data_IF_352066310334
#
_entry.id   IF_352066310334
#
_cell.length_a   1.000
_cell.length_b   1.000
_cell.length_c   1.000
_cell.angle_alpha   90.00
_cell.angle_beta   90.00
_cell.angle_gamma   90.00
#
_symmetry.space_group_name_H-M   'P 1'
#
loop_
_entity.id
_entity.type
_entity.pdbx_description
1 polymer ?
#
# COMPACT_ATOMS: atom_id res chain seq x y z
N UNK A 1 3.04 24.58 -29.62
CA UNK A 1 2.98 23.38 -29.25
C UNK A 1 3.57 22.84 -27.61
N UNK A 2 2.72 22.69 -26.77
CA UNK A 2 3.38 23.33 -25.22
C UNK A 2 4.17 21.87 -24.82
N UNK A 3 5.07 22.22 -24.08
CA UNK A 3 6.28 21.51 -23.54
C UNK A 3 5.28 19.98 -22.76
N UNK A 4 3.86 19.79 -22.69
CA UNK A 4 3.67 18.88 -22.06
C UNK A 4 2.50 18.58 -22.90
N UNK A 5 2.43 18.31 -23.96
CA UNK A 5 1.51 17.30 -24.57
C UNK A 5 1.55 15.90 -24.35
N UNK A 6 0.62 15.09 -23.32
CA UNK A 6 0.24 13.96 -23.04
C UNK A 6 -0.09 13.13 -24.62
N UNK A 7 0.94 12.37 -24.92
CA UNK A 7 0.65 11.75 -26.57
C UNK A 7 -1.35 10.73 -26.37
N UNK A 8 -2.20 10.53 -27.11
CA UNK A 8 -3.36 10.48 -27.15
C UNK A 8 -3.07 8.77 -26.64
N UNK A 9 -3.91 8.09 -26.15
CA UNK A 9 -3.93 6.73 -25.83
C UNK A 9 -3.41 6.10 -27.12
N UNK A 10 -3.94 5.72 -28.01
CA UNK A 10 -3.17 4.90 -29.75
C UNK A 10 -1.73 5.32 -29.74
N UNK A 11 -1.35 6.46 -29.20
CA UNK A 11 0.07 6.56 -29.71
C UNK A 11 1.16 6.13 -28.43
N UNK A 12 0.56 5.61 -27.24
CA UNK A 12 1.60 5.03 -26.18
C UNK A 12 1.78 3.79 -26.57
N UNK A 13 3.24 3.73 -25.67
CA UNK A 13 3.92 2.46 -25.91
C UNK A 13 3.19 1.38 -24.94
N UNK A 14 3.42 0.25 -25.28
CA UNK A 14 2.97 -0.80 -23.54
C UNK A 14 3.82 -0.56 -22.53
N UNK A 15 3.66 -0.25 -21.31
CA UNK A 15 4.69 -0.54 -20.21
C UNK A 15 5.13 -1.66 -20.01
N UNK A 16 6.16 -1.46 -20.14
CA UNK A 16 7.09 -3.08 -19.85
C UNK A 16 6.62 -3.35 -18.56
N UNK A 17 6.21 -5.28 -18.39
CA UNK A 17 6.11 -5.39 -17.19
C UNK A 17 6.67 -5.22 -15.95
N UNK A 18 8.17 -5.03 -16.57
CA UNK A 18 9.51 -5.56 -15.33
C UNK A 18 9.51 -3.88 -14.57
N UNK A 19 8.39 -2.71 -15.10
CA UNK A 19 8.71 -1.50 -14.76
C UNK A 19 8.27 -1.04 -13.38
N UNK A 20 7.26 -2.03 -12.80
CA UNK A 20 7.06 -1.40 -11.47
C UNK A 20 7.62 -2.48 -10.49
N UNK A 21 7.81 -3.60 -10.52
CA UNK A 21 8.58 -4.74 -9.38
C UNK A 21 10.24 -4.15 -9.33
N UNK A 22 10.50 -3.62 -10.66
CA UNK A 22 12.27 -2.79 -10.48
C UNK A 22 12.25 -1.33 -9.82
N UNK A 23 10.85 -0.45 -10.08
CA UNK A 23 10.68 0.65 -9.20
C UNK A 23 11.06 0.07 -7.84
N UNK A 24 10.15 -1.00 -7.17
CA UNK A 24 9.84 -1.43 -5.51
C UNK A 24 10.84 -1.63 -5.38
N UNK A 25 12.13 -2.94 -6.36
CA UNK A 25 13.25 -3.56 -6.02
C UNK A 25 13.94 -2.27 -5.90
N UNK A 26 14.23 -0.98 -6.57
CA UNK A 26 15.16 0.48 -6.25
C UNK A 26 15.13 0.97 -4.93
N UNK A 27 13.48 1.14 -4.62
CA UNK A 27 12.65 1.59 -3.53
C UNK A 27 13.13 1.21 -2.39
N UNK A 28 13.72 -0.26 -2.00
CA UNK A 28 13.60 -1.33 -0.77
C UNK A 28 15.38 -1.41 -0.87
N UNK A 29 15.97 -1.06 -2.00
CA UNK A 29 17.67 -1.01 -2.04
C UNK A 29 17.83 0.11 -1.54
N UNK A 30 17.47 1.48 -2.05
CA UNK A 30 17.65 2.60 -1.66
C UNK A 30 17.68 2.93 -0.13
N UNK A 31 16.95 2.39 0.44
CA UNK A 31 16.40 2.37 1.79
C UNK A 31 17.31 1.22 2.82
N UNK A 32 17.97 0.78 2.07
CA UNK A 32 19.13 -0.45 2.61
C UNK A 32 20.03 0.03 2.80
N UNK A 33 20.76 1.14 1.51
CA UNK A 33 22.04 1.82 1.30
C UNK A 33 22.15 2.41 2.89
N UNK A 34 23.96 3.00 2.76
CA UNK A 34 24.04 3.79 3.84
C UNK A 34 23.38 5.37 4.32
N UNK A 35 22.68 5.70 5.67
CA UNK A 35 21.96 6.59 5.57
C UNK A 35 22.64 7.81 5.72
N UNK A 36 23.22 8.30 4.20
CA UNK A 36 23.88 9.18 3.64
C UNK A 36 22.25 10.03 2.84
N UNK A 37 22.31 11.01 3.45
CA UNK A 37 21.05 11.94 2.68
C UNK A 37 20.76 11.97 1.57
N UNK A 38 21.91 12.54 0.98
CA UNK A 38 22.43 12.66 -0.27
C UNK A 38 22.87 11.30 -1.35
N UNK A 39 22.67 10.36 -1.01
CA UNK A 39 23.13 9.36 -2.25
C UNK A 39 21.43 8.74 -2.11
N UNK A 40 20.99 8.75 -1.12
CA UNK A 40 19.24 8.53 -1.60
C UNK A 40 18.30 9.62 -2.38
N UNK A 41 18.98 10.76 -1.77
CA UNK A 41 17.95 11.49 -2.71
C UNK A 41 18.40 11.87 -4.26
N UNK A 42 19.87 11.35 -4.58
CA UNK A 42 20.14 11.33 -5.88
C UNK A 42 19.61 10.25 -6.52
N UNK A 43 19.41 8.86 -6.24
CA UNK A 43 19.04 7.64 -6.20
C UNK A 43 17.04 8.20 -6.63
N UNK A 44 16.52 8.58 -5.38
CA UNK A 44 15.25 9.24 -5.80
C UNK A 44 15.06 9.94 -6.64
N UNK A 45 15.94 10.90 -6.89
CA UNK A 45 15.83 11.72 -8.45
C UNK A 45 15.83 11.05 -10.02
N UNK A 46 16.62 9.73 -9.61
CA UNK A 46 17.19 9.18 -10.68
C UNK A 46 16.29 8.19 -10.98
N UNK A 47 15.30 7.73 -9.83
CA UNK A 47 13.78 7.42 -10.52
C UNK A 47 12.32 7.84 -10.53
N UNK A 48 12.54 8.89 -9.77
CA UNK A 48 11.29 9.92 -9.91
C UNK A 48 11.24 11.29 -11.17
N UNK A 49 12.45 11.28 -11.84
CA UNK A 49 12.31 12.28 -12.85
C UNK A 49 12.09 11.26 -14.16
N UNK A 50 12.58 10.82 -14.20
CA UNK A 50 12.76 9.26 -15.77
C UNK A 50 11.04 9.09 -15.44
N UNK A 51 10.83 8.41 -13.98
CA UNK A 51 9.08 7.67 -14.49
C UNK A 51 8.38 8.98 -14.65
N UNK A 52 8.33 10.36 -14.12
CA UNK A 52 7.66 11.59 -14.20
C UNK A 52 7.36 11.82 -15.82
N UNK A 53 8.58 11.98 -16.17
CA UNK A 53 8.66 12.24 -18.18
C UNK A 53 8.32 11.27 -18.62
N UNK A 54 8.49 10.07 -18.44
CA UNK A 54 8.08 9.08 -19.39
C UNK A 54 6.49 7.97 -19.49
N UNK A 55 6.71 8.15 -18.32
CA UNK A 55 4.98 7.29 -17.42
C UNK A 55 3.81 8.02 -18.55
N UNK A 56 3.88 8.99 -19.05
CA UNK A 56 2.87 9.70 -19.90
C UNK A 56 2.91 9.24 -21.37
N UNK A 57 4.27 8.49 -21.98
CA UNK A 57 4.82 7.95 -23.28
C UNK A 57 4.16 6.37 -23.02
N UNK A 58 3.95 5.35 -22.22
CA UNK A 58 3.49 4.53 -21.87
C UNK A 58 2.05 4.12 -21.32
N UNK A 59 1.42 3.12 -21.81
CA UNK A 59 -0.31 2.72 -21.67
C UNK A 59 -0.13 1.11 -21.04
N UNK A 60 -0.83 0.97 -20.62
CA UNK A 60 -1.21 -0.25 -20.47
C UNK A 60 -2.53 -1.06 -21.13
N UNK A 61 -2.80 -0.31 -22.46
CA UNK A 61 -4.42 -0.20 -22.99
C UNK A 61 -4.93 0.13 -22.26
N UNK A 62 -5.73 0.49 -21.08
CA UNK A 62 -6.56 0.77 -20.15
C UNK A 62 -6.55 2.22 -19.69
N UNK A 63 -7.60 3.31 -19.79
CA UNK A 63 -7.12 4.57 -19.29
C UNK A 63 -6.96 4.32 -17.68
N UNK A 64 -7.78 3.61 -17.04
CA UNK A 64 -7.93 2.93 -15.96
C UNK A 64 -7.50 2.71 -15.22
N UNK A 65 -6.08 1.70 -16.22
CA UNK A 65 -5.31 1.01 -15.15
C UNK A 65 -3.89 1.90 -15.43
N UNK A 66 -4.06 2.90 -16.81
CA UNK A 66 -2.58 3.62 -16.62
C UNK A 66 -2.95 4.80 -15.15
N UNK A 67 -4.49 5.02 -15.04
CA UNK A 67 -4.65 5.74 -13.83
C UNK A 67 -4.24 5.18 -12.50
N UNK A 68 -4.09 3.65 -12.22
CA UNK A 68 -3.47 3.38 -11.08
C UNK A 68 -1.82 3.41 -11.19
N UNK A 69 -1.42 3.41 -12.45
CA UNK A 69 0.03 3.39 -12.19
C UNK A 69 0.37 4.27 -12.12
N UNK A 70 0.25 5.26 -12.54
CA UNK A 70 0.22 6.90 -12.50
C UNK A 70 0.37 6.75 -10.76
N UNK A 71 -1.00 6.67 -10.08
CA UNK A 71 -1.31 6.77 -8.60
C UNK A 71 -0.12 6.13 -7.98
N UNK A 72 0.35 4.62 -8.31
CA UNK A 72 1.45 4.08 -7.91
C UNK A 72 2.21 4.78 -7.96
N UNK A 73 3.37 5.83 -8.63
CA UNK A 73 4.45 5.75 -9.17
C UNK A 73 4.12 7.21 -7.98
N UNK A 74 3.28 7.74 -8.47
CA UNK A 74 2.96 9.27 -7.08
C UNK A 74 3.41 8.96 -5.61
N UNK A 75 2.34 7.51 -5.48
CA UNK A 75 2.56 7.30 -3.90
C UNK A 75 4.33 6.96 -3.75
N UNK A 76 4.81 6.25 -4.72
CA UNK A 76 6.08 6.05 -4.94
C UNK A 76 6.98 7.17 -4.21
N UNK A 77 6.97 8.06 -5.48
CA UNK A 77 7.78 9.55 -4.81
C UNK A 77 7.23 10.25 -3.33
N UNK A 78 5.80 10.12 -3.03
CA UNK A 78 5.76 11.07 -1.78
C UNK A 78 6.22 10.35 -0.62
N UNK A 79 5.52 9.00 -0.78
CA UNK A 79 6.73 7.92 0.91
C UNK A 79 8.26 8.28 0.54
N UNK A 80 8.80 7.88 -0.88
CA UNK A 80 10.02 8.22 -0.94
C UNK A 80 10.51 10.07 -0.64
N UNK A 81 10.06 10.58 -0.56
CA UNK A 81 10.03 11.83 0.10
C UNK A 81 10.06 11.96 1.53
N UNK A 82 9.20 11.13 2.21
CA UNK A 82 8.80 11.13 3.83
C UNK A 82 10.21 10.41 4.14
N UNK A 83 10.22 8.87 3.61
CA UNK A 83 11.37 8.19 3.95
C UNK A 83 12.67 8.72 3.87
N UNK A 84 13.20 9.23 2.83
CA UNK A 84 14.42 9.90 2.62
C UNK A 84 15.02 10.98 3.02
N UNK A 85 13.81 12.52 2.73
CA UNK A 85 14.07 13.64 2.98
C UNK A 85 13.33 13.85 4.59
N UNK A 86 12.27 13.55 4.87
CA UNK A 86 11.68 14.18 6.34
C UNK A 86 12.06 13.62 7.17
N UNK A 87 12.28 12.10 6.84
CA UNK A 87 12.47 11.11 8.39
C UNK A 87 13.81 10.77 8.28
N UNK A 88 14.56 10.03 9.34
CA UNK A 88 15.30 9.34 9.12
C UNK A 88 14.82 7.78 9.85
N UNK A 89 14.22 7.05 8.98
CA UNK A 89 14.02 5.87 8.90
C UNK A 89 14.92 4.81 10.14
N UNK A 90 15.97 4.58 9.70
CA UNK A 90 17.05 3.89 11.15
C UNK A 90 16.85 4.00 12.36
N UNK A 91 16.61 5.67 12.90
CA UNK A 91 16.00 5.63 13.98
C UNK A 91 14.75 6.38 14.56
N UNK A 92 13.78 5.85 13.51
CA UNK A 92 12.59 6.47 13.49
C UNK A 92 11.39 5.08 13.57
N UNK A 93 12.30 4.27 13.06
CA UNK A 93 11.86 2.85 12.38
C UNK A 93 11.95 2.09 12.50
N UNK A 94 11.45 1.64 13.85
CA UNK A 94 11.83 -0.02 14.36
C UNK A 94 10.74 -0.96 14.69
N UNK A 95 10.48 -2.30 14.97
CA UNK A 95 9.69 -3.33 14.92
C UNK A 95 9.75 -2.60 16.83
N UNK A 96 8.48 -3.14 17.31
CA UNK A 96 7.94 -3.29 18.61
C UNK A 96 7.53 -4.77 19.28
N UNK A 97 8.44 -5.43 19.28
CA UNK A 97 8.11 -6.58 19.78
C UNK A 97 7.16 -6.95 21.54
N UNK A 98 5.74 -6.41 21.25
CA UNK A 98 4.87 -6.41 21.72
C UNK A 98 4.63 -7.94 22.87
N UNK A 99 6.14 -8.39 23.67
CA UNK A 99 5.53 -9.16 24.46
C UNK A 99 4.93 -9.23 25.85
N UNK A 100 4.02 -10.22 25.72
CA UNK A 100 2.57 -10.14 26.93
C UNK A 100 3.35 -9.52 27.96
N UNK A 101 2.23 -9.59 28.92
CA UNK A 101 1.56 -9.41 30.13
C UNK A 101 2.17 -7.74 30.77
N UNK A 102 1.31 -7.21 31.60
CA UNK A 102 0.94 -6.05 32.25
C UNK A 102 2.24 -5.76 33.06
N UNK A 103 3.16 -6.75 33.46
CA UNK A 103 4.42 -7.08 34.43
C UNK A 103 5.73 -6.20 33.85
N UNK A 104 6.43 -5.39 33.23
CA UNK A 104 7.57 -5.75 32.60
C UNK A 104 7.94 -4.52 31.91
N UNK A 105 7.67 -3.19 32.43
CA UNK A 105 7.63 -1.64 31.32
C UNK A 105 9.00 -1.41 31.28
N UNK A 106 9.92 -1.68 32.41
CA UNK A 106 11.50 -1.75 32.60
C UNK A 106 11.85 -2.37 31.68
N UNK A 107 11.52 -3.74 30.78
CA UNK A 107 12.51 -4.81 29.98
C UNK A 107 12.32 -3.89 28.28
N UNK A 108 10.98 -3.54 28.58
CA UNK A 108 10.29 -3.21 27.35
C UNK A 108 10.92 -1.85 26.74
N UNK A 109 11.79 -0.96 27.64
CA UNK A 109 12.14 0.41 27.32
C UNK A 109 13.73 -0.05 26.97
N UNK A 110 14.24 -0.81 27.55
CA UNK A 110 15.71 -1.41 27.49
C UNK A 110 15.71 -2.15 25.92
N UNK A 111 14.88 -2.67 25.60
CA UNK A 111 14.71 -3.45 24.50
C UNK A 111 14.32 -2.73 23.42
N UNK A 112 13.54 -1.48 23.90
CA UNK A 112 13.49 -0.72 22.49
C UNK A 112 14.52 0.14 22.19
N UNK A 113 14.85 0.60 23.31
CA UNK A 113 16.24 1.31 23.01
C UNK A 113 17.86 0.59 22.30
N UNK A 114 17.65 -0.90 22.41
CA UNK A 114 18.79 -1.55 21.57
C UNK A 114 17.98 -1.28 20.15
N UNK A 115 17.09 -1.77 20.23
CA UNK A 115 16.61 -1.92 18.18
C UNK A 115 16.53 -0.53 18.01
N UNK A 116 16.26 0.44 18.27
CA UNK A 116 16.29 1.72 17.81
C UNK A 116 17.84 1.92 17.62
N UNK A 117 19.05 1.26 18.28
CA UNK A 117 20.38 1.66 17.49
C UNK A 117 21.09 0.22 16.61
N UNK A 118 20.31 -0.48 16.64
CA UNK A 118 20.44 -2.11 16.12
C UNK A 118 21.07 -1.25 14.27
N UNK A 119 19.90 -0.60 14.11
CA UNK A 119 19.99 -0.06 12.64
C UNK A 119 21.13 0.41 12.19
N UNK A 120 21.50 1.53 13.02
CA UNK A 120 23.00 2.32 13.13
C UNK A 120 24.16 1.02 12.92
N UNK A 121 24.12 -0.16 13.59
CA UNK A 121 25.55 -1.18 13.19
C UNK A 121 25.16 -1.72 12.15
N UNK A 122 23.74 -2.56 11.91
CA UNK A 122 23.92 -3.45 10.90
C UNK A 122 24.49 -2.64 9.41
N UNK A 123 25.31 -3.40 9.00
CA UNK A 123 26.06 -2.85 7.53
C UNK A 123 25.18 -3.09 6.57
N UNK A 124 25.62 -1.92 5.99
CA UNK A 124 24.78 -1.71 4.59
C UNK A 124 24.67 -2.64 4.12
N UNK A 125 23.65 -3.22 2.91
CA UNK A 125 23.67 -4.64 1.93
C UNK A 125 23.31 -5.61 2.55
N UNK A 126 23.37 -5.83 4.05
CA UNK A 126 23.00 -7.13 4.65
C UNK A 126 21.50 -7.59 4.40
N UNK A 127 21.20 -8.91 4.72
CA UNK A 127 20.36 -8.90 3.84
C UNK A 127 19.21 -8.80 4.86
N UNK A 128 19.86 -8.61 6.31
CA UNK A 128 18.71 -8.20 7.38
C UNK A 128 17.93 -6.88 7.29
N UNK A 129 19.22 -5.89 7.06
CA UNK A 129 18.70 -4.31 6.62
C UNK A 129 17.72 -4.58 5.31
N UNK A 130 18.14 -5.22 4.38
CA UNK A 130 16.94 -5.09 2.89
C UNK A 130 15.82 -5.40 3.31
N UNK A 131 15.03 -6.52 4.41
CA UNK A 131 14.04 -7.25 4.56
C UNK A 131 13.62 -6.10 5.36
N UNK A 132 14.39 -5.66 6.58
CA UNK A 132 13.55 -4.26 7.20
C UNK A 132 13.34 -3.14 6.38
N UNK A 133 13.77 -2.49 5.00
CA UNK A 133 13.43 -1.80 4.38
C UNK A 133 12.09 -2.23 3.87
N UNK A 134 12.40 -3.64 3.30
CA UNK A 134 11.31 -4.27 2.97
C UNK A 134 9.93 -4.26 3.33
N UNK A 135 9.99 -4.39 4.69
CA UNK A 135 8.83 -4.74 5.69
C UNK A 135 8.31 -3.13 6.15
N UNK A 136 9.19 -1.83 6.08
CA UNK A 136 8.70 -0.52 5.94
C UNK A 136 8.16 -0.03 4.48
N UNK A 137 8.50 -0.43 3.91
CA UNK A 137 7.57 -0.46 2.27
C UNK A 137 6.72 -1.17 2.37
N UNK A 138 6.30 -2.44 2.65
CA UNK A 138 4.87 -2.90 2.75
C UNK A 138 4.28 -2.62 3.93
N UNK A 139 4.47 -1.95 4.96
CA UNK A 139 4.07 -1.98 5.76
C UNK A 139 3.29 -0.30 6.01
N UNK A 140 2.09 -0.14 5.23
CA UNK A 140 1.31 1.29 5.40
C UNK A 140 0.59 1.71 6.76
N UNK A 141 0.04 0.59 7.48
CA UNK A 141 -0.27 1.13 8.91
C UNK A 141 0.27 0.57 9.92
N UNK A 142 2.20 0.56 9.73
CA UNK A 142 2.85 0.41 10.56
C UNK A 142 2.55 -0.54 11.58
N UNK A 143 2.00 -1.84 11.02
CA UNK A 143 1.65 -2.80 12.06
C UNK A 143 2.89 -3.58 12.68
N UNK A 144 3.01 -3.23 14.00
CA UNK A 144 4.37 -3.99 14.49
C UNK A 144 5.38 -2.87 14.95
N UNK A 145 5.03 -2.06 14.10
CA UNK A 145 6.38 -0.60 14.06
C UNK A 145 6.13 0.51 14.94
N UNK A 146 6.85 1.12 15.21
CA UNK A 146 7.27 2.17 16.17
C UNK A 146 6.13 3.57 15.59
N UNK A 147 5.76 3.34 14.80
CA UNK A 147 4.59 4.37 13.76
C UNK A 147 3.12 3.60 13.83
N UNK A 148 3.30 2.77 14.45
CA UNK A 148 2.19 1.46 14.16
C UNK A 148 0.58 2.68 14.13
N UNK A 149 -0.58 2.89 13.19
CA UNK A 149 -1.84 3.41 13.53
C UNK A 149 -2.32 3.13 14.77
N UNK A 150 -2.95 4.14 15.23
CA UNK A 150 -4.10 3.97 16.37
C UNK A 150 -5.34 3.42 15.92
N UNK A 151 -5.97 2.85 17.49
CA UNK A 151 -7.20 2.00 16.66
C UNK A 151 -7.38 1.11 15.35
N UNK A 152 -5.83 0.08 15.43
CA UNK A 152 -6.19 -1.27 14.24
C UNK A 152 -7.43 -2.04 14.76
N UNK A 153 -7.46 -2.88 13.81
CA UNK A 153 -8.92 -4.27 14.08
C UNK A 153 -7.93 -5.12 15.41
N UNK A 154 -8.88 -5.34 15.91
CA UNK A 154 -8.18 -6.31 16.93
C UNK A 154 -7.09 -7.15 16.41
N UNK A 155 -6.00 -7.44 16.83
CA UNK A 155 -4.86 -8.40 16.63
C UNK A 155 -5.31 -9.70 17.34
N UNK A 156 -5.42 -10.62 16.24
CA UNK A 156 -5.65 -11.69 16.97
C UNK A 156 -4.59 -12.23 17.71
N UNK A 157 -4.44 -13.39 18.65
CA UNK A 157 -4.27 -13.77 19.57
C UNK A 157 -2.75 -14.55 19.45
N UNK A 158 -1.85 -15.01 20.76
CA UNK A 158 -0.56 -15.36 19.90
C UNK A 158 -0.70 -16.70 19.61
N UNK A 159 -0.08 -17.51 18.89
CA UNK A 159 -0.53 -18.73 18.68
C UNK A 159 -1.74 -19.38 17.90
N UNK A 160 -2.28 -18.00 17.54
CA UNK A 160 -3.72 -18.22 16.43
C UNK A 160 -3.11 -19.27 15.19
N UNK A 161 -4.01 -20.54 15.19
CA UNK A 161 -3.80 -21.19 14.16
C UNK A 161 -4.05 -20.73 12.64
N UNK A 162 -2.50 -20.67 12.15
CA UNK A 162 -2.18 -20.43 10.99
C UNK A 162 -3.54 -21.26 9.96
N UNK A 163 -4.03 -22.50 9.97
CA UNK A 163 -4.72 -22.64 8.86
C UNK A 163 -6.02 -22.26 9.36
N UNK A 164 -6.71 -22.01 10.60
CA UNK A 164 -8.07 -20.87 10.40
C UNK A 164 -7.97 -19.71 9.83
N UNK A 165 -6.75 -19.02 10.05
CA UNK A 165 -6.58 -17.98 9.26
C UNK A 165 -6.35 -18.06 8.12
N UNK A 166 -5.87 -18.79 7.11
CA UNK A 166 -5.41 -19.20 6.71
C UNK A 166 -7.05 -19.06 5.27
N UNK A 167 -8.12 -20.65 5.84
CA UNK A 167 -9.55 -20.82 5.28
C UNK A 167 -10.42 -19.30 5.27
N UNK A 168 -9.72 -18.82 6.64
CA UNK A 168 -11.02 -17.25 6.93
C UNK A 168 -10.36 -16.16 5.97
N UNK A 169 -9.74 -16.43 5.27
CA UNK A 169 -9.06 -15.52 4.15
C UNK A 169 -9.12 -16.11 3.02
N UNK A 170 -9.22 -17.15 2.67
CA UNK A 170 -9.50 -17.66 1.25
C UNK A 170 -10.85 -17.40 0.79
N UNK A 171 -11.84 -17.23 1.46
CA UNK A 171 -13.40 -17.21 1.85
C UNK A 171 -13.40 -16.09 1.87
N UNK A 172 -12.77 -15.44 2.29
CA UNK A 172 -12.95 -13.63 2.35
C UNK A 172 -12.29 -13.02 0.63
N UNK A 173 -11.27 -14.29 0.12
CA UNK A 173 -10.60 -13.38 -1.44
C UNK A 173 -11.90 -13.76 -2.47
N UNK A 174 -12.65 -15.15 -1.88
CA UNK A 174 -13.91 -15.70 -2.78
C UNK A 174 -15.26 -15.12 -2.97
N UNK A 175 -15.41 -14.59 -1.73
CA UNK A 175 -16.55 -13.43 -1.29
C UNK A 175 -16.45 -12.28 -1.87
N UNK A 176 -15.38 -11.30 -1.95
CA UNK A 176 -15.13 -10.71 -2.23
C UNK A 176 -14.68 -9.88 -3.92
N UNK A 177 -13.98 -11.28 -4.13
CA UNK A 177 -14.10 -11.78 -5.66
C UNK A 177 -15.47 -11.25 -6.06
N UNK A 178 -16.45 -12.72 -5.77
CA UNK A 178 -17.79 -12.32 -6.15
C UNK A 178 -18.62 -10.82 -6.47
N UNK A 179 -18.63 -10.09 -5.62
CA UNK A 179 -18.69 -9.13 -4.77
C UNK A 179 -18.57 -7.89 -5.90
N UNK A 180 -16.78 -8.09 -6.13
CA UNK A 180 -16.48 -7.17 -6.59
C UNK A 180 -17.01 -7.73 -8.40
N UNK A 181 -16.86 -8.73 -8.93
CA UNK A 181 -17.68 -8.87 -9.73
C UNK A 181 -18.99 -8.52 -10.43
N UNK A 182 -19.97 -8.47 -9.22
CA UNK A 182 -21.07 -8.17 -9.43
C UNK A 182 -21.41 -6.44 -9.69
N UNK A 183 -20.58 -6.27 -9.27
CA UNK A 183 -20.35 -4.53 -8.95
C UNK A 183 -19.79 -4.63 -10.42
N UNK A 184 -18.45 -4.78 -11.17
CA UNK A 184 -18.16 -4.14 -12.11
C UNK A 184 -18.86 -4.91 -13.21
N UNK A 185 -19.96 -6.23 -13.40
CA UNK A 185 -21.21 -6.59 -13.93
C UNK A 185 -21.94 -5.19 -14.03
N UNK A 186 -22.27 -5.18 -12.68
CA UNK A 186 -23.07 -3.88 -13.00
C UNK A 186 -22.74 -2.54 -13.48
N UNK A 187 -21.99 -1.97 -13.50
CA UNK A 187 -21.55 -0.71 -13.86
C UNK A 187 -21.20 -0.90 -15.20
N UNK A 188 -21.03 -1.90 -16.00
CA UNK A 188 -20.90 -2.35 -17.29
C UNK A 188 -22.13 -1.83 -17.94
N UNK A 189 -23.19 -2.93 -17.17
CA UNK A 189 -24.78 -2.66 -17.87
C UNK A 189 -25.25 -1.14 -17.50
N UNK A 190 -24.98 -0.19 -16.86
CA UNK A 190 -25.03 0.65 -16.56
C UNK A 190 -24.45 1.88 -17.92
N UNK A 191 -25.96 2.48 -18.74
CA UNK A 191 -26.04 3.72 -19.93
C UNK A 191 -24.67 4.26 -19.16
N UNK A 192 -23.87 4.30 -19.38
CA UNK A 192 -22.68 5.17 -19.57
C UNK A 192 -23.06 6.86 -19.95
N UNK A 193 -23.03 7.81 -19.41
CA UNK A 193 -23.54 8.92 -19.28
C UNK A 193 -22.65 9.88 -20.11
N UNK A 194 -22.01 10.12 -21.36
CA UNK A 194 -22.02 11.00 -21.99
C UNK A 194 -20.11 10.59 -22.25
N UNK A 195 -20.04 10.71 -23.58
CA UNK A 195 -18.37 10.47 -24.12
C UNK A 195 -18.07 12.25 -24.49
N UNK A 196 -17.28 12.91 -23.94
CA UNK A 196 -16.66 12.81 -22.66
C UNK A 196 -17.32 13.05 -21.31
N UNK A 197 -16.89 12.30 -20.13
CA UNK A 197 -17.22 13.03 -18.89
C UNK A 197 -17.14 14.33 -18.74
N UNK A 198 -18.25 14.90 -18.41
CA UNK A 198 -18.17 16.42 -18.51
C UNK A 198 -18.08 16.04 -16.31
N UNK A 199 -17.68 16.88 -16.05
CA UNK A 199 -17.14 17.02 -14.11
C UNK A 199 -18.08 17.59 -13.09
N UNK A 200 -19.26 18.25 -14.48
CA UNK A 200 -21.02 18.03 -13.32
C UNK A 200 -21.36 17.60 -14.70
N UNK A 201 -21.55 16.45 -14.67
CA UNK A 201 -22.69 15.44 -15.27
C UNK A 201 -24.03 16.16 -15.67
N UNK A 202 -24.89 16.71 -16.47
CA UNK A 202 -26.67 16.83 -17.38
C UNK A 202 -27.01 15.58 -16.94
N UNK A 203 -26.58 14.62 -16.24
CA UNK A 203 -26.99 13.80 -15.31
C UNK A 203 -27.86 14.18 -14.19
N UNK A 204 -29.23 13.55 -13.25
CA UNK A 204 -29.74 13.87 -12.07
C UNK A 204 -28.85 13.32 -11.37
N UNK A 205 -29.29 14.38 -10.03
CA UNK A 205 -28.29 14.19 -9.03
C UNK A 205 -27.97 12.64 -8.26
N UNK A 206 -29.30 12.13 -8.20
CA UNK A 206 -29.88 11.57 -7.59
C UNK A 206 -28.84 9.92 -8.21
N UNK A 207 -28.29 9.67 -9.67
CA UNK A 207 -27.83 9.00 -10.39
C UNK A 207 -26.42 8.99 -10.56
N UNK A 208 -25.76 10.42 -9.94
CA UNK A 208 -24.40 10.86 -9.70
C UNK A 208 -24.20 9.72 -8.27
N UNK A 209 -25.01 10.44 -7.72
CA UNK A 209 -24.82 9.72 -5.90
C UNK A 209 -24.69 8.51 -6.20
N UNK A 210 -25.63 7.74 -6.82
CA UNK A 210 -25.67 6.27 -6.96
C UNK A 210 -24.84 5.71 -7.42
N UNK A 211 -24.50 6.41 -8.66
CA UNK A 211 -22.87 5.88 -9.61
C UNK A 211 -21.43 6.02 -8.25
N UNK A 212 -21.46 6.91 -7.63
CA UNK A 212 -20.05 7.17 -6.84
C UNK A 212 -20.38 6.35 -5.80
N UNK A 213 -21.50 6.27 -5.10
CA UNK A 213 -22.40 5.01 -3.85
C UNK A 213 -21.18 3.67 -4.97
N UNK A 214 -21.53 3.09 -5.95
CA UNK A 214 -21.45 1.80 -6.76
C UNK A 214 -19.79 1.94 -6.95
N UNK A 215 -19.03 2.82 -7.23
CA UNK A 215 -17.36 2.93 -7.13
C UNK A 215 -16.65 3.21 -5.68
N UNK A 216 -17.45 3.35 -4.95
CA UNK A 216 -16.91 3.78 -3.44
C UNK A 216 -17.17 2.30 -3.14
N UNK A 217 -18.65 1.56 -3.15
CA UNK A 217 -18.27 -0.35 -2.64
C UNK A 217 -17.32 -1.22 -3.74
N UNK A 218 -17.53 -0.70 -4.78
CA UNK A 218 -16.61 -1.37 -5.64
C UNK A 218 -15.54 -1.60 -5.33
N UNK A 219 -14.46 -0.27 -4.76
CA UNK A 219 -13.27 0.36 -4.55
C UNK A 219 -13.31 -0.53 -3.16
N UNK A 220 -14.28 -0.04 -2.16
CA UNK A 220 -13.88 -0.75 -0.70
C UNK A 220 -13.56 -2.43 -0.70
N UNK A 221 -14.80 -3.36 -1.83
CA UNK A 221 -14.40 -4.69 -2.20
C UNK A 221 -12.86 -5.15 -2.95
N UNK A 222 -12.45 -4.17 -3.81
CA UNK A 222 -11.32 -4.46 -4.18
C UNK A 222 -10.07 -4.75 -3.55
N UNK A 223 -10.16 -3.72 -2.52
CA UNK A 223 -9.07 -3.68 -1.21
C UNK A 223 -8.97 -4.35 -0.27
N UNK A 224 -10.49 -5.12 0.08
CA UNK A 224 -10.64 -5.75 0.77
C UNK A 224 -10.21 -7.63 0.27
N UNK A 225 -10.01 -7.50 -1.41
CA UNK A 225 -9.57 -8.42 -1.91
C UNK A 225 -7.99 -8.61 -1.85
N UNK A 226 -7.80 -7.30 -2.73
CA UNK A 226 -6.14 -7.52 -2.45
C UNK A 226 -5.47 -7.58 -1.71
N UNK A 227 -5.88 -7.05 -0.14
CA UNK A 227 -5.74 -7.41 1.27
C UNK A 227 -5.77 -8.77 1.19
N UNK A 228 -7.15 -9.32 1.34
CA UNK A 228 -7.29 -10.74 1.85
C UNK A 228 -5.93 -11.97 1.22
N UNK A 229 -5.93 -11.17 -0.36
CA UNK A 229 -5.26 -12.50 -1.45
C UNK A 229 -3.52 -12.20 -0.61
N UNK A 230 -2.99 -10.96 -0.36
CA UNK A 230 -1.68 -10.37 0.46
C UNK A 230 -1.56 -11.60 1.56
N UNK A 231 -2.35 -11.27 2.94
CA UNK A 231 -2.67 -12.19 3.81
C UNK A 231 -2.30 -13.39 3.16
N UNK A 232 -3.04 -14.46 2.31
CA UNK A 232 -3.19 -15.66 1.88
C UNK A 232 -1.58 -16.13 1.80
N UNK A 233 -1.26 -15.19 0.35
CA UNK A 233 0.21 -15.35 -0.26
C UNK A 233 1.07 -15.23 1.13
N UNK A 234 1.21 -14.03 2.18
CA UNK A 234 2.18 -13.78 3.10
C UNK A 234 2.26 -15.26 4.22
N UNK A 235 1.07 -15.66 4.23
CA UNK A 235 1.08 -16.78 5.29
C UNK A 235 1.38 -18.27 4.80
N UNK A 236 1.24 -17.92 3.83
CA UNK A 236 1.37 -19.51 3.04
C UNK A 236 3.27 -19.51 2.50
N UNK A 237 3.39 -18.57 2.84
CA UNK A 237 5.14 -18.40 2.68
C UNK A 237 6.01 -18.23 3.90
N UNK A 238 5.30 -18.30 4.74
CA UNK A 238 5.83 -18.29 6.62
C UNK A 238 6.44 -16.81 6.90
N UNK A 239 6.04 -15.66 5.86
CA UNK A 239 6.65 -14.84 6.07
C UNK A 239 6.27 -13.78 7.34
N UNK A 240 4.89 -14.14 8.02
CA UNK A 240 4.57 -13.27 9.05
C UNK A 240 3.25 -14.24 9.67
N UNK A 241 3.30 -13.91 10.81
CA UNK A 241 1.79 -14.61 11.62
C UNK A 241 0.53 -14.10 11.56
N UNK A 242 -0.58 -14.69 11.68
CA UNK A 242 -1.82 -14.00 11.67
C UNK A 242 -2.21 -12.70 12.49
N UNK A 243 -1.25 -12.74 13.72
CA UNK A 243 -1.13 -11.41 14.41
C UNK A 243 -0.52 -9.99 13.84
N UNK A 244 0.16 -10.33 12.69
CA UNK A 244 0.89 -8.92 11.96
C UNK A 244 -0.01 -8.78 11.04
N UNK A 245 -1.44 -9.19 10.68
CA UNK A 245 -1.81 -8.85 9.51
C UNK A 245 -3.62 -8.76 10.55
N UNK A 246 -3.55 -7.61 10.68
CA UNK A 246 -5.18 -7.36 11.15
C UNK A 246 -5.79 -6.51 10.35
N UNK A 247 -7.13 -6.72 10.62
CA UNK A 247 -8.35 -6.38 9.32
C UNK A 247 -7.81 -4.91 8.67
N UNK A 248 -7.69 -4.82 7.39
CA UNK A 248 -7.36 -3.69 6.34
C UNK A 248 -7.94 -2.48 7.25
N UNK A 249 -9.61 -2.98 7.60
CA UNK A 249 -10.76 -1.71 8.03
C UNK A 249 -11.14 -2.15 9.28
N UNK A 250 -11.60 -0.97 10.00
CA UNK A 250 -12.68 -1.19 10.94
C UNK A 250 -13.96 -1.67 10.69
N UNK A 251 -14.65 -1.62 11.27
CA UNK A 251 -15.89 -2.36 11.30
C UNK A 251 -16.96 -1.06 10.56
N UNK A 252 -17.90 -1.26 9.61
CA UNK A 252 -18.41 -0.20 8.64
C UNK A 252 -19.56 0.17 9.34
N UNK A 253 -20.09 -0.10 10.40
CA UNK A 253 -21.07 0.98 11.55
C UNK A 253 -19.94 1.68 12.02
N UNK A 254 -18.91 1.82 12.25
CA UNK A 254 -18.23 2.69 12.73
C UNK A 254 -17.16 3.83 12.07
N UNK A 255 -17.75 3.48 10.78
CA UNK A 255 -17.14 4.59 9.67
C UNK A 255 -17.47 5.91 9.51
N UNK A 256 -18.09 6.38 10.61
CA UNK A 256 -18.57 8.07 10.68
C UNK A 256 -17.62 8.74 10.99
N UNK A 257 -15.86 8.02 11.36
CA UNK A 257 -14.40 8.80 10.98
C UNK A 257 -13.88 8.13 9.87
N UNK A 258 -12.84 8.92 9.41
CA UNK A 258 -11.74 8.06 8.47
C UNK A 258 -10.57 7.45 9.18
N UNK A 259 -10.46 8.28 10.79
CA UNK A 259 -9.77 7.14 12.16
C UNK A 259 -10.29 6.21 12.06
N UNK A 260 -11.47 5.82 12.40
CA UNK A 260 -12.06 4.65 13.27
C UNK A 260 -12.48 3.74 12.20
N UNK A 261 -12.47 3.78 10.37
CA UNK A 261 -12.09 3.21 9.44
C UNK A 261 -11.36 2.72 9.09
N UNK A 262 -10.32 3.57 8.76
CA UNK A 262 -9.14 3.41 8.12
C UNK A 262 -8.35 2.48 9.39
N UNK A 263 -7.90 3.39 10.62
CA UNK A 263 -6.79 3.55 12.09
C UNK A 263 -6.71 5.14 11.88
#
# INVERSE_FOLDING_TARGET
MGIFSVPPLSERVPLPPYVIPLSIFILITTLSLPPTRNLRLLLLLTIALPALATLPSYTTGSANDDYFVGCTFGSFVFVSVDYFVLSRPEKEFWRVHRKGAVGDINKGSVEEGKEKRRWDAVGPWSAEKWLWSAGIWFSARGVGWSWEVRNLAPKKPAGYPAWKFLLTHLLRVLFFYILFDVCQVYSHTLPQSHDPPTLLSAEPIPRQVMLAWLHWVQAYFSLNLGFSSMVVLATLLGFWEPRDWPGAFGRLRDAWSVRQFWG
#
